data_IF_057630221443
#
_entry.id   IF_057630221443
#
_cell.length_a   1.000
_cell.length_b   1.000
_cell.length_c   1.000
_cell.angle_alpha   90.00
_cell.angle_beta   90.00
_cell.angle_gamma   90.00
#
_symmetry.space_group_name_H-M   'P 1'
#
loop_
_entity.id
_entity.type
_entity.pdbx_description
1 polymer ?
#
# COMPACT_ATOMS: atom_id res chain seq x y z
N UNK A 1 15.72 10.69 21.40
CA UNK A 1 14.25 10.54 22.00
C UNK A 1 14.10 10.62 20.62
N UNK A 2 13.30 9.31 19.82
CA UNK A 2 12.70 9.15 18.60
C UNK A 2 11.43 9.46 18.56
N UNK A 3 10.96 10.60 18.06
CA UNK A 3 9.29 11.30 18.18
C UNK A 3 8.49 10.03 17.53
N UNK A 4 7.50 9.18 17.96
CA UNK A 4 7.40 8.22 17.19
C UNK A 4 5.88 9.07 16.62
N UNK A 5 5.44 9.21 15.27
CA UNK A 5 4.48 9.67 15.26
C UNK A 5 3.14 8.90 15.80
N UNK A 6 2.45 9.60 16.33
CA UNK A 6 1.17 9.29 16.62
C UNK A 6 -0.19 9.08 16.01
N UNK A 7 0.34 8.93 14.56
CA UNK A 7 -0.63 9.20 13.17
C UNK A 7 0.19 8.96 12.02
N UNK A 8 -0.01 7.67 11.20
CA UNK A 8 0.77 7.33 10.05
C UNK A 8 -0.34 7.84 8.63
N UNK A 9 0.17 8.11 7.71
CA UNK A 9 -0.80 8.55 6.65
C UNK A 9 -0.27 7.38 5.45
N UNK A 10 -1.35 6.94 4.16
CA UNK A 10 -1.20 6.60 3.23
C UNK A 10 -2.19 6.85 1.95
N UNK A 11 -1.71 7.35 1.13
CA UNK A 11 -2.54 7.53 0.19
C UNK A 11 -3.41 6.48 -0.51
N UNK A 12 -4.60 7.05 -0.89
CA UNK A 12 -5.88 5.66 -1.09
C UNK A 12 -4.98 4.77 -2.40
N UNK A 13 -5.12 5.52 -3.03
CA UNK A 13 -4.41 4.66 -4.69
C UNK A 13 -3.09 3.98 -3.60
N UNK A 14 -1.91 3.76 -2.99
CA UNK A 14 -0.78 2.89 -2.52
C UNK A 14 -2.10 2.27 -1.75
N UNK A 15 -2.93 2.53 -1.26
CA UNK A 15 -3.58 1.73 -0.41
C UNK A 15 -4.23 0.41 -1.07
N UNK A 16 -5.23 0.75 -2.32
CA UNK A 16 -5.24 0.02 -2.97
C UNK A 16 -4.69 -0.80 -4.26
N UNK A 17 -3.78 -0.52 -4.38
CA UNK A 17 -2.20 -1.07 -5.31
C UNK A 17 -1.39 -2.41 -3.79
N UNK A 18 -1.61 -1.90 -2.55
CA UNK A 18 -1.29 -2.75 -1.95
C UNK A 18 -2.32 -3.63 -0.98
N UNK A 19 -3.65 -3.97 -1.71
CA UNK A 19 -4.78 -4.82 -1.02
C UNK A 19 -4.08 -6.15 -1.23
N UNK A 20 -4.12 -7.14 0.35
CA UNK A 20 -3.98 -8.30 0.33
C UNK A 20 -5.32 -9.54 0.22
N UNK A 21 -6.13 -8.74 -0.49
CA UNK A 21 -7.26 -9.61 -0.84
C UNK A 21 -6.77 -10.97 -2.05
N UNK A 22 -7.43 -11.64 -1.91
CA UNK A 22 -7.44 -13.02 -2.46
C UNK A 22 -7.72 -12.61 -4.51
N UNK A 23 -8.45 -11.35 -4.48
CA UNK A 23 -8.67 -10.88 -5.82
C UNK A 23 -7.14 -9.62 -5.99
N UNK A 24 -6.46 -9.76 -5.45
CA UNK A 24 -5.33 -8.23 -5.40
C UNK A 24 -4.09 -9.19 -4.78
N UNK A 25 -4.20 -10.60 -4.38
CA UNK A 25 -2.93 -10.96 -4.25
C UNK A 25 -2.67 -12.62 -3.64
N UNK A 26 -2.30 -13.37 -4.15
CA UNK A 26 -2.17 -14.89 -4.18
C UNK A 26 -1.33 -15.05 -2.84
N UNK A 27 -1.70 -15.58 -2.00
CA UNK A 27 -0.50 -15.63 -0.46
C UNK A 27 0.28 -16.89 -0.55
N UNK A 28 -0.40 -17.93 -0.98
CA UNK A 28 0.44 -18.78 -1.35
C UNK A 28 2.44 -19.18 -2.08
N UNK A 29 2.20 -18.36 -2.95
CA UNK A 29 3.31 -17.66 -3.76
C UNK A 29 3.96 -16.05 -3.47
N UNK A 30 3.03 -15.29 -2.63
CA UNK A 30 3.54 -13.92 -2.72
C UNK A 30 3.06 -12.91 -3.41
N UNK A 31 2.77 -13.62 -4.45
CA UNK A 31 2.41 -12.42 -6.12
C UNK A 31 1.60 -11.77 -6.11
N UNK A 32 1.56 -9.98 -6.00
CA UNK A 32 0.59 -9.57 -6.54
C UNK A 32 -0.01 -10.01 -8.11
N UNK A 33 -1.63 -10.12 -7.72
CA UNK A 33 -2.38 -10.41 -8.91
C UNK A 33 -2.42 -9.89 -9.78
N UNK A 34 -2.96 -8.04 -8.91
CA UNK A 34 -3.20 -6.87 -9.74
C UNK A 34 -2.54 -6.37 -10.26
N UNK A 35 -2.54 -5.64 -11.60
CA UNK A 35 -2.07 -4.80 -12.07
C UNK A 35 -2.21 -3.20 -12.32
N UNK A 36 -0.85 -2.71 -12.01
CA UNK A 36 -1.44 -1.02 -12.19
C UNK A 36 -2.31 -0.20 -12.87
N UNK A 37 -2.29 -0.85 -14.13
CA UNK A 37 -3.32 -0.06 -15.23
C UNK A 37 -4.51 -0.57 -14.53
N UNK A 38 -5.02 -1.50 -14.29
CA UNK A 38 -6.76 -2.06 -13.83
C UNK A 38 -6.70 -1.73 -12.35
N UNK A 39 -5.93 -0.05 -11.82
CA UNK A 39 -6.52 0.18 -10.84
C UNK A 39 -7.03 2.05 -11.45
N UNK A 40 -8.17 2.72 -10.89
CA UNK A 40 -8.38 3.50 -10.87
C UNK A 40 -7.74 5.00 -10.13
N UNK A 41 -6.78 5.41 -10.83
CA UNK A 41 -6.23 6.77 -10.58
C UNK A 41 -6.67 7.61 -9.64
N UNK A 42 -8.09 7.19 -9.67
CA UNK A 42 -9.19 8.44 -9.08
C UNK A 42 -9.89 7.44 -7.50
N UNK A 43 -9.55 6.26 -7.70
CA UNK A 43 -9.70 5.62 -6.22
C UNK A 43 -9.89 6.10 -5.38
N UNK A 44 -10.89 6.81 -4.64
CA UNK A 44 -11.03 7.02 -3.32
C UNK A 44 -11.71 6.11 -2.03
N UNK A 45 -10.85 6.16 -1.27
CA UNK A 45 -11.26 5.32 0.40
C UNK A 45 -12.11 5.71 0.96
N UNK A 46 -13.66 4.69 1.31
CA UNK A 46 -14.55 5.22 1.84
C UNK A 46 -14.78 4.71 3.14
N UNK A 47 -14.43 3.68 3.41
CA UNK A 47 -14.29 3.36 5.17
C UNK A 47 -13.02 2.33 5.20
N UNK A 48 -12.44 2.55 6.46
CA UNK A 48 -11.21 1.31 7.12
C UNK A 48 -12.14 1.50 8.18
N UNK A 49 -11.82 0.13 8.94
CA UNK A 49 -11.83 -0.10 10.05
C UNK A 49 -10.70 -1.37 10.73
N UNK A 50 -10.27 -1.31 11.77
CA UNK A 50 -9.28 -2.74 12.11
C UNK A 50 -10.48 -3.69 12.17
N UNK A 51 -9.76 -4.84 12.10
CA UNK A 51 -10.22 -6.34 12.33
C UNK A 51 -10.55 -6.36 13.77
N UNK A 52 -11.10 -7.17 14.38
CA UNK A 52 -11.33 -7.61 15.36
C UNK A 52 -10.20 -8.09 16.33
N UNK A 53 -9.22 -8.96 15.56
CA UNK A 53 -8.47 -9.34 16.21
C UNK A 53 -7.08 -8.21 16.43
N UNK A 54 -7.19 -7.30 15.43
CA UNK A 54 -6.21 -5.97 15.62
C UNK A 54 -4.94 -6.23 14.58
N UNK A 55 -4.94 -7.18 13.79
CA UNK A 55 -4.32 -8.25 13.03
C UNK A 55 -4.07 -7.12 11.41
N UNK A 56 -5.01 -7.03 11.19
CA UNK A 56 -5.51 -5.95 9.77
C UNK A 56 -6.44 -4.90 9.91
N UNK A 57 -6.31 -4.54 8.32
CA UNK A 57 -7.35 -3.15 8.21
C UNK A 57 -8.07 -4.01 7.12
N UNK A 58 -9.61 -3.78 7.23
CA UNK A 58 -10.26 -3.96 6.11
C UNK A 58 -10.64 -2.39 5.30
N UNK A 59 -10.72 -2.37 4.47
CA UNK A 59 -11.03 -1.04 3.05
C UNK A 59 -12.12 -1.32 2.17
N UNK A 60 -13.38 -0.09 2.39
CA UNK A 60 -13.89 -0.01 1.05
C UNK A 60 -13.53 1.31 0.16
N UNK A 61 -13.08 0.81 -1.25
CA UNK A 61 -12.72 2.20 -2.10
C UNK A 61 -14.41 2.26 -3.29
N UNK A 62 -14.58 3.54 -3.42
CA UNK A 62 -15.69 3.81 -3.97
C UNK A 62 -16.04 3.99 -5.64
N UNK A 63 -14.35 3.64 -6.11
CA UNK A 63 -14.39 2.83 -7.48
C UNK A 63 -14.85 0.98 -7.73
N UNK A 64 -15.64 0.98 -8.30
CA UNK A 64 -16.11 -0.42 -8.31
C UNK A 64 -16.71 -1.41 -6.94
N UNK A 65 -16.69 -0.56 -6.09
CA UNK A 65 -17.16 -1.27 -4.39
C UNK A 65 -16.28 -2.12 -3.89
N UNK A 66 -15.32 -1.91 -4.66
CA UNK A 66 -13.72 -2.95 -3.93
C UNK A 66 -13.18 -2.91 -2.34
N UNK A 67 -13.73 -4.22 -2.18
CA UNK A 67 -13.53 -4.44 -0.36
C UNK A 67 -11.94 -5.10 -0.49
N UNK A 68 -11.30 -4.89 0.48
CA UNK A 68 -9.88 -5.78 0.48
C UNK A 68 -9.21 -5.45 2.20
N UNK A 69 -8.20 -5.98 2.27
CA UNK A 69 -7.65 -6.22 3.48
C UNK A 69 -6.11 -6.00 3.29
N UNK A 70 -5.27 -5.42 4.70
CA UNK A 70 -4.23 -5.06 4.72
C UNK A 70 -3.49 -5.16 6.04
N UNK A 71 -2.36 -6.60 6.17
CA UNK A 71 -1.92 -6.64 7.48
C UNK A 71 -1.38 -5.56 8.06
N UNK A 72 -1.38 -5.06 9.46
CA UNK A 72 -1.04 -3.57 10.20
C UNK A 72 0.68 -3.78 9.97
N UNK A 73 0.90 -4.92 9.73
CA UNK A 73 2.60 -5.26 9.67
C UNK A 73 3.07 -4.53 8.31
N UNK A 74 2.35 -5.21 7.70
CA UNK A 74 2.68 -4.32 6.70
C UNK A 74 2.49 -3.09 5.87
N UNK A 75 1.26 -2.36 6.62
CA UNK A 75 1.53 -0.99 7.07
C UNK A 75 2.90 -0.16 7.72
N UNK A 76 2.68 -0.95 8.85
CA UNK A 76 4.18 -1.07 9.36
C UNK A 76 5.35 -0.36 8.91
N UNK A 77 5.57 -1.24 7.94
CA UNK A 77 6.88 -1.66 7.40
C UNK A 77 6.77 -0.47 5.70
N UNK A 78 5.31 -0.13 5.51
CA UNK A 78 5.39 0.55 4.56
C UNK A 78 5.85 2.13 4.39
N UNK A 79 5.24 2.56 6.26
CA UNK A 79 5.33 3.66 6.28
C UNK A 79 6.15 5.12 5.52
N UNK A 80 5.46 5.65 5.13
CA UNK A 80 6.06 7.00 4.58
C UNK A 80 6.86 7.43 5.66
N UNK A 81 8.03 7.18 5.86
CA UNK A 81 9.42 8.16 6.68
C UNK A 81 9.66 9.45 6.11
N UNK A 82 9.63 10.90 6.46
CA UNK A 82 10.36 11.69 6.15
C UNK A 82 11.79 11.38 5.16
N UNK A 83 12.79 10.12 5.91
CA UNK A 83 13.94 10.10 5.94
C UNK A 83 14.14 8.47 4.71
N UNK A 84 12.67 7.65 4.54
CA UNK A 84 12.80 7.20 4.31
C UNK A 84 12.80 6.77 2.54
N UNK A 85 12.68 8.17 2.29
CA UNK A 85 12.92 8.97 0.52
C UNK A 85 14.36 9.04 0.67
N UNK A 86 15.35 8.83 1.39
CA UNK A 86 16.58 9.54 1.49
C UNK A 86 17.36 8.27 0.85
N UNK A 87 16.89 7.00 1.77
CA UNK A 87 17.39 5.58 1.62
C UNK A 87 17.01 4.89 -0.03
N UNK A 88 15.49 5.73 0.00
CA UNK A 88 14.90 4.87 -1.66
C UNK A 88 15.81 5.77 -3.00
N UNK A 89 16.66 6.94 -2.36
CA UNK A 89 17.66 7.49 -3.85
C UNK A 89 18.89 6.48 -4.21
N UNK A 90 19.29 5.07 -3.67
CA UNK A 90 20.50 4.25 -4.10
C UNK A 90 19.75 3.52 -4.94
N UNK A 91 18.54 4.02 -5.38
CA UNK A 91 17.72 2.38 -7.02
C UNK A 91 17.85 3.64 -7.97
N UNK A 92 18.61 4.76 -8.03
CA UNK A 92 18.86 5.54 -9.31
C UNK A 92 19.30 5.06 -10.10
N UNK A 93 18.75 4.15 -11.10
CA UNK A 93 19.12 3.35 -11.85
C UNK A 93 19.33 4.42 -13.44
N UNK A 94 20.74 5.49 -13.36
CA UNK A 94 21.09 5.92 -14.49
C UNK A 94 21.34 5.29 -15.47
N UNK A 95 20.05 5.08 -16.98
CA UNK A 95 20.22 4.40 -17.47
C UNK A 95 21.14 5.63 -18.55
N UNK A 96 22.51 5.14 -19.65
CA UNK A 96 23.45 5.91 -20.20
C UNK A 96 22.28 5.44 -21.51
N UNK A 97 21.54 6.04 -21.93
CA UNK A 97 21.17 5.19 -24.30
C UNK A 97 22.84 6.25 -24.08
N UNK A 98 23.62 5.14 -25.04
CA UNK A 98 24.39 5.57 -26.06
C UNK A 98 23.77 5.88 -26.94
N UNK A 99 24.33 6.81 -27.97
CA UNK A 99 24.24 6.80 -29.80
C UNK A 99 25.18 5.94 -29.85
#
# INVERSE_FOLDING_TARGET
>A
MTHIPSHVRFHSLWLRFSCQCPKCFEASSNMKLIHIEEIDFHTVLEKASVSDDGLSISLMWSSGGHMGTIDLASLRANRYEPDALKTRHHLTTTLFLRE
#
